data_IF_215083171025
#
_entry.id   IF_215083171025
#
_cell.length_a   1.000
_cell.length_b   1.000
_cell.length_c   1.000
_cell.angle_alpha   90.00
_cell.angle_beta   90.00
_cell.angle_gamma   90.00
#
_symmetry.space_group_name_H-M   'P 1'
#
loop_
_entity.id
_entity.type
_entity.pdbx_description
1 polymer ?
#
# COMPACT_ATOMS: atom_id res chain seq x y z
N UNK A 1 27.99 -5.81 -30.26
CA UNK A 1 28.30 -6.00 -28.94
C UNK A 1 27.76 -5.11 -28.23
N UNK A 2 28.40 -3.66 -28.38
CA UNK A 2 28.51 -2.38 -27.37
C UNK A 2 27.14 -1.46 -27.81
N UNK A 3 26.17 -1.70 -29.05
CA UNK A 3 25.15 -0.87 -29.71
C UNK A 3 23.93 -1.32 -29.11
N UNK A 4 23.98 -2.85 -28.37
CA UNK A 4 22.58 -3.30 -27.65
C UNK A 4 22.11 -2.77 -26.27
N UNK A 5 23.36 -2.07 -25.77
CA UNK A 5 23.72 -1.71 -24.42
C UNK A 5 23.06 -0.19 -23.88
N UNK A 6 22.96 0.44 -24.91
CA UNK A 6 23.15 2.06 -24.97
C UNK A 6 21.22 2.41 -25.01
N UNK A 7 20.36 1.33 -25.23
CA UNK A 7 19.05 1.47 -25.58
C UNK A 7 18.11 1.42 -24.24
N UNK A 8 18.36 0.86 -23.41
CA UNK A 8 17.63 0.81 -22.32
C UNK A 8 17.32 2.13 -21.51
N UNK A 9 18.62 3.32 -21.49
CA UNK A 9 18.32 4.16 -20.68
C UNK A 9 17.36 5.89 -21.15
N UNK A 10 16.74 5.41 -21.73
CA UNK A 10 16.19 6.51 -22.54
C UNK A 10 14.46 7.31 -22.20
N UNK A 11 13.66 6.46 -21.54
CA UNK A 11 12.42 6.85 -21.09
C UNK A 11 11.69 7.09 -20.32
N UNK A 12 12.32 6.55 -19.20
CA UNK A 12 11.86 6.68 -17.75
C UNK A 12 11.79 7.56 -17.00
N UNK A 13 12.52 8.97 -17.28
CA UNK A 13 12.46 10.35 -16.52
C UNK A 13 11.13 11.19 -16.54
N UNK A 14 10.50 10.59 -15.56
CA UNK A 14 9.15 11.76 -15.20
C UNK A 14 7.72 10.97 -14.91
N UNK A 15 7.75 10.02 -15.41
CA UNK A 15 6.52 9.44 -14.80
C UNK A 15 6.46 9.44 -13.43
N UNK A 16 5.41 9.56 -12.20
CA UNK A 16 4.93 9.31 -10.90
C UNK A 16 4.72 8.17 -10.85
N UNK A 17 5.20 7.07 -9.88
CA UNK A 17 4.95 5.91 -9.86
C UNK A 17 3.90 5.34 -9.36
N UNK A 18 2.99 4.34 -10.18
CA UNK A 18 1.56 4.31 -10.32
C UNK A 18 0.75 4.32 -9.21
N UNK A 19 1.96 3.63 -8.10
CA UNK A 19 1.04 3.69 -6.74
C UNK A 19 0.95 5.07 -6.20
N UNK A 20 1.72 5.85 -6.22
CA UNK A 20 1.70 7.34 -6.23
C UNK A 20 0.18 7.93 -6.95
N UNK A 21 -0.51 7.50 -7.96
CA UNK A 21 -1.46 7.74 -8.56
C UNK A 21 -3.00 7.65 -7.52
N UNK A 22 -2.44 6.03 -7.28
CA UNK A 22 -3.52 5.48 -6.51
C UNK A 22 -3.56 5.83 -5.02
N UNK A 23 -3.05 6.23 -4.86
CA UNK A 23 -2.61 7.31 -2.98
C UNK A 23 -3.48 8.61 -3.04
N UNK A 24 -3.54 8.98 -4.73
CA UNK A 24 -4.11 10.40 -4.62
C UNK A 24 -5.32 10.47 -5.06
N UNK A 25 -5.43 9.29 -5.51
CA UNK A 25 -6.95 8.72 -5.96
C UNK A 25 -7.82 8.42 -4.55
N UNK A 26 -7.18 7.72 -3.42
CA UNK A 26 -7.77 7.21 -2.06
C UNK A 26 -7.90 8.71 -1.33
N UNK A 27 -6.76 9.59 -1.66
CA UNK A 27 -6.83 10.60 -0.67
C UNK A 27 -8.24 11.88 -0.73
N UNK A 28 -8.16 11.67 -2.29
CA UNK A 28 -9.27 12.62 -3.13
C UNK A 28 -11.01 12.24 -2.84
N UNK A 29 -10.51 10.93 -2.36
CA UNK A 29 -11.85 10.00 -2.10
C UNK A 29 -12.15 9.93 -1.02
N UNK A 30 -11.39 10.19 0.06
CA UNK A 30 -11.53 10.24 1.74
C UNK A 30 -12.05 11.48 1.93
N UNK A 31 -11.32 12.82 1.00
CA UNK A 31 -11.62 14.10 1.11
C UNK A 31 -13.20 13.96 0.87
N UNK A 32 -13.50 13.57 -0.38
CA UNK A 32 -15.42 13.69 -0.65
C UNK A 32 -15.93 13.42 0.75
N UNK A 33 -15.79 12.39 1.21
CA UNK A 33 -16.21 12.14 2.69
C UNK A 33 -16.10 12.71 4.03
N UNK A 34 -14.77 13.29 4.10
CA UNK A 34 -14.82 14.21 4.94
C UNK A 34 -15.60 15.66 4.55
N UNK A 35 -15.43 15.93 3.63
CA UNK A 35 -16.28 16.98 3.04
C UNK A 35 -17.96 16.78 3.44
N UNK A 36 -18.62 15.92 3.43
CA UNK A 36 -19.54 14.99 3.17
C UNK A 36 -20.11 14.91 4.37
N UNK A 37 -19.60 15.18 5.18
CA UNK A 37 -19.81 14.49 7.04
C UNK A 37 -19.75 16.04 7.98
N UNK A 38 -19.20 16.27 6.99
CA UNK A 38 -19.00 18.13 7.65
C UNK A 38 -20.30 18.87 7.12
N UNK A 39 -20.41 18.46 6.25
CA UNK A 39 -21.22 19.79 5.67
C UNK A 39 -23.06 19.02 6.01
N UNK A 40 -23.11 17.58 5.92
CA UNK A 40 -24.75 17.02 6.35
C UNK A 40 -24.77 17.04 7.48
N UNK A 41 -23.66 16.05 8.10
CA UNK A 41 -23.62 16.01 9.93
C UNK A 41 -23.21 16.44 10.77
N UNK A 42 -22.65 17.77 10.06
CA UNK A 42 -21.59 18.71 10.99
C UNK A 42 -20.90 18.33 11.99
N UNK A 43 -19.83 17.42 11.40
CA UNK A 43 -19.32 16.43 11.77
C UNK A 43 -17.53 17.36 12.14
N UNK A 44 -17.21 17.45 13.12
CA UNK A 44 -16.23 18.11 12.99
C UNK A 44 -14.91 17.42 12.55
N UNK A 45 -14.00 18.22 11.82
CA UNK A 45 -13.09 18.01 10.87
C UNK A 45 -12.22 16.67 11.29
N UNK A 46 -11.78 16.47 12.16
CA UNK A 46 -10.89 15.77 13.06
C UNK A 46 -12.16 14.40 12.96
N UNK A 47 -13.47 14.24 13.39
CA UNK A 47 -14.06 13.43 13.51
C UNK A 47 -14.44 12.69 12.18
N UNK A 48 -14.69 13.82 11.48
CA UNK A 48 -15.31 13.92 9.99
C UNK A 48 -13.97 12.91 8.95
N UNK A 49 -12.72 13.16 9.17
CA UNK A 49 -11.59 12.38 8.88
C UNK A 49 -11.69 10.82 9.54
N UNK A 50 -11.53 11.13 10.82
CA UNK A 50 -11.13 9.66 11.52
C UNK A 50 -12.43 8.40 11.00
N UNK A 51 -13.66 9.47 10.65
CA UNK A 51 -14.89 8.38 10.38
C UNK A 51 -14.94 8.12 8.59
N UNK A 52 -14.69 9.10 7.94
CA UNK A 52 -14.27 8.49 6.37
C UNK A 52 -13.06 8.03 6.51
N UNK A 53 -12.30 7.88 7.40
CA UNK A 53 -11.21 6.57 7.33
C UNK A 53 -11.19 5.02 8.00
N UNK A 54 -12.46 5.17 8.68
CA UNK A 54 -13.08 3.89 9.80
C UNK A 54 -13.72 3.00 8.82
N UNK A 55 -14.54 4.18 7.68
CA UNK A 55 -15.57 3.21 7.14
C UNK A 55 -14.69 3.16 5.70
N UNK A 56 -14.30 4.02 5.50
CA UNK A 56 -13.63 3.77 3.80
C UNK A 56 -12.75 2.73 3.32
N UNK A 57 -11.52 2.62 4.83
CA UNK A 57 -10.92 1.53 4.98
C UNK A 57 -11.12 0.08 5.34
N UNK A 58 -12.56 -0.08 6.17
CA UNK A 58 -13.05 -1.01 6.76
C UNK A 58 -12.55 -1.61 7.97
N UNK A 59 -12.09 -0.82 8.29
CA UNK A 59 -11.40 -0.98 10.10
C UNK A 59 -12.65 -0.73 11.05
N UNK A 60 -13.87 -0.27 11.21
CA UNK A 60 -15.01 -0.45 11.37
C UNK A 60 -14.93 -0.50 13.03
N UNK A 61 -14.53 0.47 13.68
CA UNK A 61 -14.47 0.50 15.32
C UNK A 61 -15.61 1.02 15.60
N UNK A 62 -16.03 1.78 15.01
CA UNK A 62 -18.22 1.94 15.43
C UNK A 62 -18.17 3.41 16.09
N UNK A 63 -16.99 3.94 16.77
CA UNK A 63 -17.09 5.35 17.89
C UNK A 63 -17.54 5.82 17.52
N UNK A 64 -18.10 6.35 16.02
CA UNK A 64 -18.56 7.07 15.21
C UNK A 64 -19.69 6.50 14.55
N UNK A 65 -20.94 7.07 14.69
CA UNK A 65 -22.04 6.61 14.09
C UNK A 65 -23.23 7.97 13.21
N UNK A 66 -23.44 7.79 11.68
CA UNK A 66 -24.11 8.33 10.83
C UNK A 66 -25.68 7.98 11.81
N UNK A 67 -26.37 8.70 12.05
CA UNK A 67 -27.85 8.98 12.55
C UNK A 67 -28.79 9.16 11.53
N UNK A 68 -28.37 9.64 10.00
CA UNK A 68 -29.37 10.30 8.82
C UNK A 68 -29.25 9.62 7.66
N UNK A 69 -30.73 9.26 7.32
CA UNK A 69 -30.97 8.07 5.82
C UNK A 69 -29.75 8.15 4.84
N UNK A 70 -29.74 9.94 4.87
CA UNK A 70 -28.55 10.21 3.83
C UNK A 70 -27.56 9.86 4.11
N UNK A 71 -26.54 10.43 4.85
CA UNK A 71 -25.77 9.90 5.26
C UNK A 71 -25.49 8.34 5.59
N UNK A 72 -26.38 7.51 5.60
CA UNK A 72 -26.13 5.96 5.27
C UNK A 72 -26.37 5.36 4.49
N UNK A 73 -27.11 6.05 2.80
CA UNK A 73 -27.05 5.91 1.69
C UNK A 73 -25.84 6.03 1.25
N UNK A 74 -24.97 7.27 1.35
CA UNK A 74 -23.39 8.00 0.91
C UNK A 74 -22.36 6.85 1.44
N UNK A 75 -22.48 6.85 3.01
CA UNK A 75 -21.56 5.51 3.45
C UNK A 75 -21.92 3.92 2.96
N UNK A 76 -22.78 3.84 2.19
CA UNK A 76 -23.13 2.44 1.43
C UNK A 76 -22.20 2.20 0.36
N UNK A 77 -22.49 3.45 -0.17
CA UNK A 77 -22.26 3.86 -1.57
C UNK A 77 -20.30 4.13 -1.36
N UNK A 78 -20.05 4.79 -0.02
CA UNK A 78 -18.49 5.25 -0.34
C UNK A 78 -17.64 3.79 0.21
N UNK A 79 -17.93 2.92 1.12
CA UNK A 79 -17.62 1.93 1.73
C UNK A 79 -17.29 0.92 0.39
N UNK A 80 -18.45 0.41 -1.06
CA UNK A 80 -18.35 -0.25 -2.03
C UNK A 80 -17.23 0.01 -2.63
N UNK A 81 -17.17 1.44 -3.16
CA UNK A 81 -16.26 1.92 -3.85
C UNK A 81 -15.07 2.15 -2.90
N UNK A 82 -14.75 2.48 -1.82
CA UNK A 82 -13.41 2.02 -1.15
C UNK A 82 -12.95 0.85 -1.33
N UNK A 83 -13.47 -0.23 -0.84
CA UNK A 83 -13.01 -1.58 -1.02
C UNK A 83 -12.57 -1.74 -2.10
N UNK A 84 -13.12 -1.82 -3.18
CA UNK A 84 -12.14 -1.95 -4.83
C UNK A 84 -11.28 -1.02 -4.72
N UNK A 85 -11.26 -0.18 -4.49
CA UNK A 85 -10.18 1.00 -5.08
C UNK A 85 -9.03 0.44 -3.93
N UNK A 86 -8.95 0.70 -2.66
CA UNK A 86 -7.82 0.02 -1.72
C UNK A 86 -7.38 -1.66 -1.84
N UNK A 87 -8.06 -2.51 -2.22
CA UNK A 87 -7.57 -3.71 -3.14
C UNK A 87 -6.55 -3.88 -4.30
N UNK A 88 -7.45 -2.81 -5.19
CA UNK A 88 -6.75 -2.39 -6.50
C UNK A 88 -5.13 -2.07 -6.22
N UNK A 89 -5.19 -1.07 -4.76
CA UNK A 89 -4.18 -0.27 -4.70
C UNK A 89 -2.96 -1.08 -3.78
N UNK A 90 -3.30 -1.93 -3.24
CA UNK A 90 -2.87 -3.13 -2.01
C UNK A 90 -2.30 -3.91 -3.70
N UNK A 91 -2.99 -4.50 -4.05
CA UNK A 91 -2.50 -5.43 -5.32
C UNK A 91 -1.11 -4.71 -6.27
N UNK A 92 -1.33 -3.41 -6.74
CA UNK A 92 -0.27 -2.77 -7.12
C UNK A 92 0.45 -2.51 -6.49
N UNK A 93 0.63 -2.26 -4.73
CA UNK A 93 1.37 -2.20 -4.49
C UNK A 93 2.54 -3.43 -3.92
N UNK A 94 2.02 -4.55 -3.97
CA UNK A 94 2.36 -5.62 -3.52
C UNK A 94 3.37 -6.50 -5.04
N UNK A 95 2.77 -5.72 -6.09
CA UNK A 95 3.25 -6.54 -7.02
C UNK A 95 4.88 -5.32 -6.88
N UNK A 96 4.81 -4.24 -7.11
CA UNK A 96 5.44 -3.36 -7.09
C UNK A 96 6.95 -3.83 -6.22
N UNK A 97 6.21 -4.43 -4.98
CA UNK A 97 7.68 -4.84 -3.53
C UNK A 97 7.98 -6.12 -4.55
N UNK A 98 7.31 -6.60 -4.91
CA UNK A 98 7.54 -7.87 -5.82
C UNK A 98 8.46 -8.20 -6.57
N UNK A 99 8.11 -7.22 -7.41
CA UNK A 99 9.20 -6.80 -8.39
C UNK A 99 10.70 -6.24 -7.92
N UNK A 100 10.77 -5.34 -6.94
CA UNK A 100 11.86 -5.06 -6.63
C UNK A 100 12.62 -5.76 -5.67
N UNK A 101 12.22 -6.62 -4.77
CA UNK A 101 12.60 -7.62 -4.80
C UNK A 101 13.39 -8.60 -5.34
N UNK A 102 12.60 -9.37 -6.74
CA UNK A 102 13.19 -9.85 -7.44
C UNK A 102 14.39 -9.10 -8.26
N UNK A 103 14.22 -8.35 -8.75
CA UNK A 103 15.37 -7.46 -9.47
C UNK A 103 16.63 -6.91 -8.77
N UNK A 104 16.44 -6.93 -7.42
CA UNK A 104 17.70 -7.01 -6.10
C UNK A 104 18.26 -8.24 -6.10
N UNK A 105 17.34 -9.19 -5.86
CA UNK A 105 17.96 -10.59 -5.99
C UNK A 105 18.73 -11.21 -7.27
N UNK A 106 18.01 -10.56 -8.66
CA UNK A 106 18.57 -10.70 -9.41
C UNK A 106 19.98 -10.12 -9.70
N UNK A 107 20.21 -8.49 -9.70
CA UNK A 107 21.21 -8.11 -9.43
C UNK A 107 22.83 -8.60 -8.48
N UNK A 108 22.28 -9.45 -7.56
CA UNK A 108 23.14 -10.27 -6.84
C UNK A 108 23.76 -11.36 -7.83
N UNK A 109 22.79 -12.00 -7.92
CA UNK A 109 23.02 -13.10 -8.89
C UNK A 109 23.68 -12.88 -10.28
N UNK A 110 23.63 -11.67 -10.74
CA UNK A 110 24.07 -11.07 -11.89
C UNK A 110 25.72 -11.12 -11.12
N UNK A 111 25.89 -10.09 -10.37
CA UNK A 111 27.23 -9.69 -9.87
C UNK A 111 28.16 -11.46 -9.31
N UNK A 112 27.28 -12.15 -8.55
CA UNK A 112 27.71 -13.07 -8.60
C UNK A 112 28.21 -14.08 -10.08
N UNK A 113 27.23 -14.12 -10.79
CA UNK A 113 28.12 -14.64 -12.26
C UNK A 113 28.98 -13.96 -12.81
N UNK A 114 28.97 -12.94 -12.71
CA UNK A 114 30.37 -12.27 -13.28
C UNK A 114 31.51 -12.94 -13.29
N UNK A 115 32.01 -13.04 -11.59
CA UNK A 115 33.22 -13.76 -11.60
C UNK A 115 33.34 -15.18 -11.80
N UNK A 116 31.83 -15.89 -11.57
CA UNK A 116 31.83 -17.26 -11.79
C UNK A 116 31.93 -17.45 -13.51
N UNK A 117 31.53 -16.57 -14.58
CA UNK A 117 31.52 -16.72 -16.14
C UNK A 117 33.42 -16.88 -16.82
N UNK A 118 34.40 -16.29 -16.19
CA UNK A 118 35.67 -16.91 -16.28
C UNK A 118 35.75 -17.57 -15.69
N UNK A 119 35.43 -18.71 -14.67
CA UNK A 119 36.18 -20.04 -13.92
C UNK A 119 35.47 -21.20 -14.43
N UNK A 120 34.30 -21.41 -15.04
CA UNK A 120 33.43 -22.23 -15.25
C UNK A 120 32.80 -22.63 -16.14
N UNK A 121 33.53 -23.75 -17.13
CA UNK A 121 32.85 -24.67 -18.09
C UNK A 121 32.41 -25.66 -17.42
N UNK A 122 32.11 -25.79 -16.03
CA UNK A 122 32.40 -26.89 -15.28
C UNK A 122 31.47 -27.27 -14.11
N UNK A 123 30.14 -27.49 -14.42
CA UNK A 123 29.45 -28.31 -13.38
C UNK A 123 28.47 -27.66 -12.29
N UNK A 124 26.86 -27.39 -12.56
CA UNK A 124 26.09 -28.10 -11.84
C UNK A 124 26.22 -27.49 -10.32
N UNK A 125 24.94 -26.77 -9.79
CA UNK A 125 24.87 -26.75 -8.22
C UNK A 125 23.49 -25.50 -8.32
N UNK A 126 23.06 -25.83 -8.39
CA UNK A 126 21.53 -24.41 -8.27
C UNK A 126 21.13 -25.03 -6.77
N UNK A 127 21.39 -24.54 -5.42
CA UNK A 127 20.46 -24.58 -4.58
C UNK A 127 21.46 -23.09 -3.71
N UNK A 128 19.85 -23.23 -2.80
CA UNK A 128 20.44 -22.02 -1.56
C UNK A 128 19.68 -20.57 -2.27
N UNK A 129 18.38 -20.54 -2.36
CA UNK A 129 17.55 -19.04 -2.28
C UNK A 129 16.30 -19.74 -2.16
N UNK A 130 16.27 -20.53 -0.92
CA UNK A 130 14.81 -20.29 -0.01
C UNK A 130 15.40 -19.64 1.14
N UNK A 131 14.69 -18.62 1.62
CA UNK A 131 14.12 -18.31 2.87
C UNK A 131 14.21 -16.59 3.45
N UNK A 132 14.56 -15.76 2.41
CA UNK A 132 14.63 -14.62 3.28
C UNK A 132 14.25 -13.33 2.35
N UNK A 133 13.33 -13.05 2.57
CA UNK A 133 12.62 -11.65 2.55
C UNK A 133 11.04 -11.33 2.23
N UNK A 134 10.39 -12.56 2.94
CA UNK A 134 8.61 -12.73 3.38
C UNK A 134 8.47 -11.55 4.44
N UNK A 135 8.92 -11.04 5.40
CA UNK A 135 9.37 -11.02 6.52
C UNK A 135 8.93 -9.10 6.37
N UNK A 136 9.08 -8.21 5.68
CA UNK A 136 9.31 -7.08 5.75
C UNK A 136 7.29 -6.37 5.52
N UNK A 137 7.05 -6.89 4.84
CA UNK A 137 5.47 -6.27 5.02
C UNK A 137 4.67 -6.35 6.14
N UNK A 138 4.67 -7.83 6.65
CA UNK A 138 4.10 -8.03 7.84
C UNK A 138 4.14 -7.40 8.67
N UNK A 139 5.66 -7.47 9.15
CA UNK A 139 6.26 -7.03 10.60
C UNK A 139 5.38 -4.97 9.94
N UNK A 140 5.94 -4.38 9.31
CA UNK A 140 5.57 -3.18 9.40
C UNK A 140 3.67 -3.07 9.45
N UNK A 141 3.24 -3.60 8.80
CA UNK A 141 1.46 -4.20 9.09
C UNK A 141 1.01 -4.29 10.72
N UNK A 142 1.67 -5.04 11.41
CA UNK A 142 1.56 -5.68 12.42
C UNK A 142 1.95 -4.22 13.55
N UNK A 143 2.92 -3.67 12.97
CA UNK A 143 3.78 -2.36 13.93
C UNK A 143 2.57 -1.20 13.87
N UNK A 144 2.00 -1.14 12.55
CA UNK A 144 0.93 -0.70 12.36
C UNK A 144 -0.58 -0.27 13.21
N UNK A 145 -0.58 -1.89 13.41
CA UNK A 145 -1.80 -2.26 14.18
C UNK A 145 -1.74 -2.08 15.05
N UNK A 146 -0.21 -1.98 15.66
CA UNK A 146 -0.24 -1.87 17.30
C UNK A 146 -0.07 -0.73 17.39
N UNK A 147 0.32 0.08 16.75
CA UNK A 147 0.11 1.74 16.90
C UNK A 147 -1.23 2.61 16.98
N UNK A 148 -1.95 1.52 15.93
CA UNK A 148 -3.67 1.81 16.28
C UNK A 148 -4.40 1.77 17.46
N UNK A 149 -4.13 0.41 17.92
CA UNK A 149 -4.58 -0.09 19.00
C UNK A 149 -3.84 0.54 20.04
N UNK A 150 -2.92 1.17 20.51
CA UNK A 150 -1.78 1.55 21.42
C UNK A 150 -2.76 2.91 21.74
N UNK A 151 -2.47 3.63 20.50
CA UNK A 151 -3.46 4.85 20.35
C UNK A 151 -5.07 5.02 20.71
N UNK A 152 -5.88 3.97 20.37
CA UNK A 152 -7.13 4.25 20.86
C UNK A 152 -7.15 3.48 22.69
N UNK A 153 -6.52 2.99 23.07
CA UNK A 153 -6.29 2.83 23.90
C UNK A 153 -5.50 3.61 25.21
N UNK A 154 -5.01 4.45 24.88
CA UNK A 154 -4.04 5.79 25.96
C UNK A 154 -5.07 6.77 25.35
N UNK A 155 -5.90 6.96 24.51
CA UNK A 155 -7.02 7.97 23.89
C UNK A 155 -8.49 7.87 23.96
N UNK A 156 -8.79 6.69 24.21
CA UNK A 156 -10.04 6.54 24.90
C UNK A 156 -10.37 5.89 25.77
N UNK A 157 -10.91 6.51 26.70
CA UNK A 157 -11.10 6.23 28.19
C UNK A 157 -12.39 5.16 27.93
N UNK A 158 -11.81 3.92 27.84
CA UNK A 158 -13.16 3.56 27.87
C UNK A 158 -14.08 2.62 29.01
N UNK A 159 -15.10 3.54 28.98
CA UNK A 159 -15.79 3.39 29.96
C UNK A 159 -17.31 3.00 29.14
#
# INVERSE_FOLDING_TARGET
GIVLAARRGGSEAGKAPTWLIGLGLIIVWQGVSVLFHMGVDHMPIEKAFFFSVDTGLSIGFGSVRVETNVSRIFNTIHVMIGAGGAGALLAIFASSLVEASRDAASDELAKALIPLSEERKTGIGTRVVENIESAIPVSLLVVWICLGTAYGLVYEEWE
#
